data_IF_069500761213
#
_entry.id   IF_069500761213
#
_cell.length_a   1.000
_cell.length_b   1.000
_cell.length_c   1.000
_cell.angle_alpha   90.00
_cell.angle_beta   90.00
_cell.angle_gamma   90.00
#
_symmetry.space_group_name_H-M   'P 1'
#
loop_
_entity.id
_entity.type
_entity.pdbx_description
1 polymer ?
#
# COMPACT_ATOMS: atom_id res chain seq x y z
N UNK A 1 22.53 26.75 3.18
CA UNK A 1 21.65 27.55 2.60
C UNK A 1 20.27 27.30 3.12
N UNK A 2 19.06 27.89 3.65
CA UNK A 2 17.57 27.26 4.13
C UNK A 2 16.95 27.40 2.54
N UNK A 3 16.29 26.15 2.31
CA UNK A 3 15.98 25.80 0.36
C UNK A 3 14.92 27.32 1.11
N UNK A 4 14.37 27.58 0.07
CA UNK A 4 13.25 28.31 0.00
C UNK A 4 12.03 27.36 -0.46
N UNK A 5 10.77 27.46 0.72
CA UNK A 5 9.63 26.61 0.12
C UNK A 5 8.56 27.78 -0.28
N UNK A 6 7.86 26.79 -1.03
CA UNK A 6 6.87 28.03 -1.81
C UNK A 6 5.22 27.10 -1.17
N UNK A 7 4.34 27.34 -0.33
CA UNK A 7 3.53 26.76 0.07
C UNK A 7 2.21 27.38 -0.48
N UNK A 8 1.27 26.15 -1.57
CA UNK A 8 0.37 26.56 -1.82
C UNK A 8 -0.98 26.10 -1.50
N UNK A 9 -1.85 26.68 -0.89
CA UNK A 9 -3.39 25.95 -0.69
C UNK A 9 -3.93 25.90 -1.73
N UNK A 10 -4.78 24.40 -1.78
CA UNK A 10 -5.29 24.17 -2.67
C UNK A 10 -7.26 24.24 -2.35
N UNK A 11 -7.72 24.43 -3.21
CA UNK A 11 -9.53 24.40 -2.25
C UNK A 11 -9.85 23.41 -1.36
N UNK A 12 -11.19 23.39 -0.74
CA UNK A 12 -10.80 22.65 0.71
C UNK A 12 -12.46 21.18 -0.06
N UNK A 13 -12.41 21.59 -1.00
CA UNK A 13 -13.64 20.76 -1.81
C UNK A 13 -12.62 19.80 -3.12
N UNK A 14 -11.33 19.85 -2.75
CA UNK A 14 -10.53 18.86 -4.10
C UNK A 14 -10.95 17.45 -3.67
N UNK A 15 -11.47 17.12 -5.36
CA UNK A 15 -11.57 15.55 -5.38
C UNK A 15 -10.55 15.08 -6.26
N UNK A 16 -9.65 15.44 -6.62
CA UNK A 16 -8.25 14.62 -6.79
C UNK A 16 -7.00 15.62 -7.13
N UNK A 17 -6.12 14.87 -6.67
CA UNK A 17 -4.35 14.80 -6.62
C UNK A 17 -3.80 14.56 -7.75
N UNK A 18 -3.03 15.11 -9.05
CA UNK A 18 -2.60 15.00 -10.03
C UNK A 18 -1.22 15.71 -9.79
N UNK A 19 -0.25 14.68 -10.16
CA UNK A 19 1.22 14.45 -9.82
C UNK A 19 1.99 14.10 -11.01
N UNK A 20 2.77 14.81 -12.16
CA UNK A 20 3.57 14.49 -12.97
C UNK A 20 5.11 15.17 -12.87
N UNK A 21 5.75 14.32 -11.97
CA UNK A 21 7.15 14.54 -11.76
C UNK A 21 8.57 13.76 -11.89
N UNK A 22 9.79 14.29 -11.95
CA UNK A 22 10.64 13.52 -12.51
C UNK A 22 11.59 13.56 -11.52
N UNK A 23 12.72 13.21 -10.76
CA UNK A 23 13.72 13.20 -10.16
C UNK A 23 13.31 13.65 -8.74
N UNK A 24 12.52 13.42 -7.93
CA UNK A 24 12.02 14.00 -6.71
C UNK A 24 11.31 12.90 -5.49
N UNK A 25 11.61 13.00 -4.47
CA UNK A 25 10.43 12.40 -3.56
C UNK A 25 9.58 13.20 -3.06
N UNK A 26 8.52 12.59 -2.97
CA UNK A 26 7.25 12.90 -3.30
C UNK A 26 7.12 12.21 -1.72
N UNK A 27 6.24 13.11 -1.12
CA UNK A 27 5.46 12.64 0.55
C UNK A 27 4.04 13.18 0.53
N UNK A 28 3.21 12.66 0.65
CA UNK A 28 1.83 12.40 0.96
C UNK A 28 1.51 12.01 2.69
N UNK A 29 1.19 13.10 3.33
CA UNK A 29 0.57 12.89 4.36
C UNK A 29 -1.08 13.04 5.04
N UNK A 30 -1.11 12.49 5.41
CA UNK A 30 -2.93 13.11 6.53
C UNK A 30 -2.39 14.48 7.27
N UNK A 31 -3.08 15.39 7.24
CA UNK A 31 -2.85 16.78 7.83
C UNK A 31 -3.82 16.94 8.81
N UNK A 32 -3.86 17.49 10.08
CA UNK A 32 -4.65 17.83 11.18
C UNK A 32 -5.49 19.17 11.23
N UNK A 33 -5.14 19.81 9.56
CA UNK A 33 -5.14 21.38 9.22
C UNK A 33 -6.47 20.78 8.47
N UNK A 34 -7.59 21.93 8.00
CA UNK A 34 -8.68 21.50 7.36
C UNK A 34 -8.21 22.02 5.89
N UNK A 35 -6.54 22.57 5.14
CA UNK A 35 -6.55 22.87 4.35
C UNK A 35 -5.61 21.86 3.63
N UNK A 36 -5.91 21.48 1.94
CA UNK A 36 -5.17 21.05 1.43
C UNK A 36 -4.06 21.74 0.62
N UNK A 37 -2.61 21.24 1.32
CA UNK A 37 -1.78 21.94 1.06
C UNK A 37 -0.61 21.52 0.22
N UNK A 38 0.21 21.91 -0.69
CA UNK A 38 1.44 21.67 -1.37
C UNK A 38 2.43 22.31 -0.99
N UNK A 39 3.48 21.94 -0.26
CA UNK A 39 5.30 22.51 -0.22
C UNK A 39 6.45 21.88 -1.50
N UNK A 40 6.32 23.11 -1.98
CA UNK A 40 6.99 22.61 -2.85
C UNK A 40 8.64 23.68 -3.05
N UNK A 41 9.88 23.17 -3.41
CA UNK A 41 10.97 23.79 -3.19
C UNK A 41 11.03 24.73 -4.71
N UNK A 42 11.36 26.52 -3.85
CA UNK A 42 11.06 27.23 -5.16
C UNK A 42 12.62 27.06 -5.59
N UNK A 43 11.95 26.50 -7.14
CA UNK A 43 12.59 25.87 -8.39
C UNK A 43 11.95 26.45 -9.32
N UNK A 44 12.55 26.85 -10.25
CA UNK A 44 11.70 27.24 -11.62
C UNK A 44 11.04 26.23 -12.47
N UNK A 45 11.61 25.20 -11.60
CA UNK A 45 10.61 24.02 -13.05
C UNK A 45 10.20 23.12 -12.36
N UNK A 46 9.69 23.43 -10.70
CA UNK A 46 7.87 22.85 -10.44
C UNK A 46 7.14 24.02 -10.13
N UNK A 47 6.03 23.35 -10.53
CA UNK A 47 5.06 24.59 -10.66
C UNK A 47 3.61 23.56 -9.71
N UNK A 48 2.81 24.05 -8.81
CA UNK A 48 1.78 23.59 -8.60
C UNK A 48 0.72 24.56 -8.37
N UNK A 49 -0.75 24.10 -8.56
CA UNK A 49 -2.06 24.93 -8.96
C UNK A 49 -3.66 24.08 -8.82
N UNK A 50 -4.60 24.84 -8.08
CA UNK A 50 -5.23 23.77 -8.57
C UNK A 50 -6.47 24.41 -9.85
N UNK A 51 -7.19 23.74 -10.35
CA UNK A 51 -8.03 23.82 -11.15
C UNK A 51 -9.69 22.84 -10.70
N UNK A 52 -11.09 22.88 -10.96
CA UNK A 52 -12.16 22.44 -10.77
C UNK A 52 -11.64 21.35 -9.87
N UNK A 53 -11.69 21.56 -8.50
CA UNK A 53 -11.44 20.43 -7.18
C UNK A 53 -10.53 19.47 -7.73
N UNK A 54 -9.34 19.72 -8.48
CA UNK A 54 -7.47 19.21 -8.67
C UNK A 54 -6.67 19.80 -8.43
N UNK A 55 -5.91 19.55 -7.28
CA UNK A 55 -4.73 20.11 -6.90
C UNK A 55 -3.74 19.06 -8.25
N UNK A 56 -2.41 20.21 -8.84
CA UNK A 56 -1.67 19.65 -10.06
C UNK A 56 -0.09 19.99 -8.73
N UNK A 57 0.62 18.97 -9.54
CA UNK A 57 2.02 19.34 -9.24
C UNK A 57 2.38 18.76 -10.17
N UNK A 58 3.29 19.53 -11.14
CA UNK A 58 3.81 19.47 -12.17
C UNK A 58 5.83 20.13 -12.24
N UNK A 59 6.38 18.96 -13.04
CA UNK A 59 7.88 19.28 -12.70
C UNK A 59 8.24 19.29 -14.37
N UNK A 60 8.44 20.62 -14.94
CA UNK A 60 8.50 20.62 -16.24
C UNK A 60 9.78 20.22 -16.77
N UNK A 61 11.15 20.34 -16.10
CA UNK A 61 12.57 20.01 -16.24
C UNK A 61 12.72 19.00 -15.59
N UNK A 62 13.67 17.90 -16.30
CA UNK A 62 14.72 17.40 -14.87
C UNK A 62 16.11 18.23 -14.42
N UNK A 63 15.98 18.23 -13.14
CA UNK A 63 17.02 18.63 -12.34
C UNK A 63 18.52 18.15 -12.87
N UNK A 64 19.81 19.24 -12.65
CA UNK A 64 20.94 19.36 -13.27
C UNK A 64 21.49 17.73 -12.59
N UNK A 65 22.52 17.31 -13.38
CA UNK A 65 22.65 15.57 -13.13
C UNK A 65 23.37 15.61 -11.45
N UNK A 66 23.64 16.59 -10.95
CA UNK A 66 24.57 16.86 -9.67
C UNK A 66 23.21 17.28 -8.53
N UNK A 67 22.08 18.10 -9.49
CA UNK A 67 21.41 18.55 -8.03
C UNK A 67 20.52 17.29 -6.97
N UNK A 68 20.04 17.75 -5.60
CA UNK A 68 19.99 17.03 -4.76
C UNK A 68 18.35 16.51 -5.77
N UNK A 69 17.40 15.31 -5.22
CA UNK A 69 16.17 15.26 -5.95
C UNK A 69 15.05 16.91 -4.73
N UNK A 70 14.62 16.86 -5.30
CA UNK A 70 13.33 17.75 -4.96
C UNK A 70 12.52 17.09 -3.98
N UNK A 71 12.03 17.81 -2.76
CA UNK A 71 11.60 17.42 -2.02
C UNK A 71 9.51 18.28 -2.49
N UNK A 72 8.88 17.50 -2.34
CA UNK A 72 7.80 17.71 -2.66
C UNK A 72 6.46 17.05 -1.33
N UNK A 73 6.00 17.78 -0.78
CA UNK A 73 4.83 17.49 0.39
C UNK A 73 3.69 17.80 0.30
N UNK A 74 2.83 16.99 0.62
CA UNK A 74 1.22 17.23 0.09
C UNK A 74 0.91 16.49 1.49
N UNK A 75 0.02 17.60 1.98
CA UNK A 75 -0.60 17.70 3.40
C UNK A 75 -2.25 17.54 2.97
N UNK A 76 -2.74 16.43 3.15
CA UNK A 76 -4.30 16.16 2.79
C UNK A 76 -4.94 15.99 3.97
N UNK A 77 -6.13 16.84 4.41
CA UNK A 77 -6.88 16.82 5.25
C UNK A 77 -7.87 15.48 5.72
N UNK A 78 -8.45 15.37 6.97
CA UNK A 78 -8.84 13.95 7.07
C UNK A 78 -10.42 14.14 6.20
N UNK A 79 -11.13 15.40 6.12
CA UNK A 79 -12.01 15.22 5.37
C UNK A 79 -12.38 15.35 4.01
N UNK A 80 -11.38 15.18 3.52
CA UNK A 80 -11.38 14.81 1.99
C UNK A 80 -10.44 13.84 1.35
N UNK A 81 -11.26 13.07 0.82
CA UNK A 81 -11.31 11.83 -0.12
C UNK A 81 -10.99 11.88 -1.46
N UNK A 82 -9.55 12.20 -1.97
CA UNK A 82 -8.96 12.40 -3.36
C UNK A 82 -8.57 10.94 -4.00
N UNK A 83 -8.86 11.30 -4.93
CA UNK A 83 -8.07 10.45 -6.22
C UNK A 83 -6.63 10.51 -5.98
N UNK A 84 -5.58 9.56 -6.23
CA UNK A 84 -4.14 9.96 -6.68
C UNK A 84 -4.16 9.38 -7.85
N UNK A 85 -3.76 10.55 -8.51
CA UNK A 85 -2.59 10.29 -9.84
C UNK A 85 -1.56 10.62 -10.36
N UNK A 86 -0.20 10.16 -10.25
CA UNK A 86 0.29 9.86 -10.23
C UNK A 86 1.48 9.46 -11.44
N UNK A 87 2.19 10.25 -12.21
CA UNK A 87 3.10 9.80 -13.05
C UNK A 87 4.60 10.43 -12.69
N UNK A 88 4.90 9.90 -12.51
CA UNK A 88 6.53 9.52 -11.50
C UNK A 88 7.81 9.01 -12.45
N UNK A 89 9.01 9.61 -12.51
CA UNK A 89 9.75 8.59 -13.51
C UNK A 89 10.92 8.50 -12.88
N UNK A 90 11.80 9.03 -12.20
CA UNK A 90 13.05 8.23 -10.64
C UNK A 90 12.66 9.02 -9.90
N UNK A 91 10.99 8.42 -8.81
CA UNK A 91 10.51 9.42 -7.79
C UNK A 91 10.86 8.03 -6.57
N UNK A 92 11.31 8.76 -5.34
CA UNK A 92 10.50 7.89 -4.30
C UNK A 92 9.12 8.37 -3.86
N UNK A 93 8.09 7.85 -3.33
CA UNK A 93 6.93 8.42 -3.06
C UNK A 93 6.43 7.33 -1.96
N UNK A 94 5.97 8.39 -0.99
CA UNK A 94 5.51 7.81 0.20
C UNK A 94 4.39 8.35 0.55
N UNK A 95 3.14 7.56 0.73
CA UNK A 95 1.82 7.89 1.26
C UNK A 95 1.36 7.43 2.68
N UNK A 96 1.24 8.38 3.03
CA UNK A 96 1.52 7.94 5.10
C UNK A 96 0.14 8.27 5.49
N UNK A 97 -0.81 7.47 5.95
CA UNK A 97 -2.35 7.80 6.10
C UNK A 97 -3.05 8.19 5.59
N UNK A 98 -4.30 8.73 6.10
CA UNK A 98 -5.33 9.31 5.13
C UNK A 98 -6.62 8.16 4.79
N UNK A 99 -7.36 9.08 3.39
CA UNK A 99 -8.53 8.39 3.18
C UNK A 99 -8.37 8.70 2.10
N UNK A 100 -8.87 7.68 0.87
CA UNK A 100 -8.35 7.85 -0.68
C UNK A 100 -9.23 7.25 -1.30
N UNK A 101 -9.40 7.63 -2.67
CA UNK A 101 -10.63 6.74 -3.53
C UNK A 101 -9.28 5.88 -4.20
N UNK A 102 -9.47 6.11 -5.39
CA UNK A 102 -8.26 5.27 -6.41
C UNK A 102 -7.22 6.31 -6.18
N UNK A 103 -6.03 5.23 -6.43
CA UNK A 103 -4.46 5.52 -6.33
C UNK A 103 -4.18 5.00 -7.25
N UNK A 104 -3.93 5.56 -8.47
CA UNK A 104 -3.19 5.24 -9.55
C UNK A 104 -1.95 5.99 -9.72
N UNK A 105 -0.76 4.99 -9.46
CA UNK A 105 0.42 5.47 -9.86
C UNK A 105 1.03 4.71 -11.00
N UNK A 106 1.73 5.42 -11.75
CA UNK A 106 2.97 5.19 -13.15
C UNK A 106 4.32 5.73 -12.93
N UNK A 107 5.11 4.61 -12.38
CA UNK A 107 6.58 5.08 -12.10
C UNK A 107 7.54 4.19 -12.91
N UNK A 108 8.44 5.33 -13.40
CA UNK A 108 9.51 4.39 -14.37
C UNK A 108 10.30 3.44 -13.15
N UNK A 109 10.93 4.15 -12.45
CA UNK A 109 12.05 3.62 -11.26
C UNK A 109 11.76 4.55 -9.95
N UNK A 110 12.21 3.91 -8.62
CA UNK A 110 12.36 4.32 -7.40
C UNK A 110 11.25 3.27 -6.20
N UNK A 111 11.18 4.07 -5.30
CA UNK A 111 10.57 3.92 -4.30
C UNK A 111 9.31 3.76 -3.77
N UNK A 112 8.38 2.98 -3.82
CA UNK A 112 7.14 3.54 -3.63
C UNK A 112 6.48 2.70 -2.36
N UNK A 113 5.83 3.41 -1.26
CA UNK A 113 6.37 3.37 -0.13
C UNK A 113 4.16 3.78 0.04
N UNK A 114 3.23 2.73 0.82
CA UNK A 114 1.87 2.69 1.46
C UNK A 114 1.81 2.63 2.58
N UNK A 115 1.57 3.22 3.28
CA UNK A 115 1.39 3.41 4.80
C UNK A 115 0.54 3.29 5.62
N UNK A 116 -0.54 2.66 6.57
CA UNK A 116 -1.39 3.36 7.41
C UNK A 116 -2.71 3.86 6.11
N UNK A 117 -2.92 3.55 5.70
CA UNK A 117 -3.74 4.36 4.11
C UNK A 117 -4.96 3.13 3.70
N UNK A 118 -5.65 3.99 3.81
CA UNK A 118 -7.05 3.39 3.46
C UNK A 118 -7.65 3.31 2.34
N UNK A 119 -8.04 3.05 1.13
CA UNK A 119 -8.07 3.78 -0.29
C UNK A 119 -9.04 2.38 -1.16
N UNK A 120 -9.89 3.06 -1.83
CA UNK A 120 -11.00 2.26 -2.43
C UNK A 120 -10.55 0.92 -3.36
N UNK A 121 -8.93 1.50 -4.13
CA UNK A 121 -8.24 1.17 -5.02
C UNK A 121 -6.73 1.69 -5.17
N UNK A 122 -6.00 0.41 -5.24
CA UNK A 122 -4.52 0.83 -5.53
C UNK A 122 -3.34 0.40 -6.92
N UNK A 123 -3.79 1.65 -7.68
CA UNK A 123 -3.19 0.29 -8.61
C UNK A 123 -1.35 1.31 -9.26
N UNK A 124 -0.53 0.17 -9.45
CA UNK A 124 1.15 0.55 -9.41
C UNK A 124 1.62 -0.10 -10.81
N UNK A 125 1.79 0.74 -11.77
CA UNK A 125 2.32 0.56 -12.98
C UNK A 125 3.64 0.74 -13.32
N UNK A 126 5.11 0.02 -13.43
CA UNK A 126 5.99 0.60 -13.76
C UNK A 126 6.91 -0.01 -14.56
N UNK A 127 8.28 0.36 -13.97
CA UNK A 127 9.62 -0.39 -14.54
C UNK A 127 10.44 -1.37 -13.80
N UNK A 128 11.23 -0.54 -13.14
CA UNK A 128 12.08 -1.21 -11.51
C UNK A 128 11.97 0.00 -10.42
N UNK A 129 11.00 -0.98 -9.68
CA UNK A 129 9.99 -0.72 -8.01
C UNK A 129 10.93 -1.05 -7.30
N UNK A 130 10.78 -0.66 -6.22
CA UNK A 130 10.51 -1.15 -4.50
C UNK A 130 9.52 -0.29 -3.90
N UNK A 131 8.78 -1.76 -3.68
CA UNK A 131 7.46 -1.47 -3.42
C UNK A 131 6.89 -2.05 -1.81
N UNK A 132 6.45 -1.15 -1.19
CA UNK A 132 6.03 -1.30 0.55
C UNK A 132 4.57 -0.82 0.71
N UNK A 133 4.07 -2.03 1.25
CA UNK A 133 2.78 -1.54 1.61
C UNK A 133 2.40 -2.21 2.80
N UNK A 134 2.28 -1.35 3.93
CA UNK A 134 2.39 -1.81 5.09
C UNK A 134 0.73 -1.11 6.04
N UNK A 135 0.29 -1.92 7.31
CA UNK A 135 -0.85 -1.82 7.94
C UNK A 135 -1.64 -0.34 7.49
N UNK A 136 -2.33 -0.85 5.98
CA UNK A 136 -3.25 -0.26 4.91
C UNK A 136 -4.14 -1.26 4.58
N UNK A 137 -5.41 -0.74 4.30
CA UNK A 137 -7.19 -1.12 3.95
C UNK A 137 -7.11 -0.57 2.84
N UNK A 138 -7.36 -1.87 1.73
CA UNK A 138 -7.86 -1.33 0.34
C UNK A 138 -9.26 -2.07 -0.02
N UNK A 139 -10.09 -1.62 0.00
CA UNK A 139 -11.34 -2.22 -0.22
C UNK A 139 -11.58 -2.92 -1.28
N UNK A 140 -10.97 -2.46 -2.44
CA UNK A 140 -11.43 -2.94 -3.71
C UNK A 140 -9.78 -3.63 -4.02
N UNK A 141 -9.40 -2.97 -4.54
CA UNK A 141 -8.02 -3.95 -5.33
C UNK A 141 -6.43 -3.04 -4.85
N UNK A 142 -5.84 -4.68 -4.92
CA UNK A 142 -4.08 -4.22 -4.76
C UNK A 142 -3.56 -4.67 -6.39
N UNK A 143 -3.73 -4.03 -7.51
CA UNK A 143 -2.84 -4.20 -8.86
C UNK A 143 -1.70 -3.97 -8.50
N UNK A 144 -0.47 -4.69 -9.20
CA UNK A 144 0.96 -4.08 -9.34
C UNK A 144 0.95 -4.96 -10.42
N UNK A 145 1.89 -4.16 -11.15
CA UNK A 145 2.57 -4.60 -12.28
C UNK A 145 3.82 -3.80 -12.85
N UNK A 146 5.15 -4.86 -12.50
CA UNK A 146 6.04 -3.95 -12.96
C UNK A 146 7.14 -5.07 -13.57
N UNK A 147 7.93 -4.14 -14.42
CA UNK A 147 8.84 -5.28 -14.99
C UNK A 147 10.00 -5.84 -14.35
N UNK A 148 10.30 -4.70 -13.13
CA UNK A 148 11.30 -5.36 -11.93
C UNK A 148 10.92 -4.76 -10.68
N UNK A 149 10.60 -5.90 -9.45
CA UNK A 149 9.95 -5.78 -7.99
C UNK A 149 10.46 -6.60 -6.71
N UNK A 150 11.15 -5.58 -6.48
CA UNK A 150 11.07 -5.72 -4.67
C UNK A 150 9.36 -5.40 -3.87
N UNK A 151 8.68 -6.76 -3.44
CA UNK A 151 7.31 -6.10 -3.55
C UNK A 151 7.64 -6.67 -2.27
N UNK A 152 6.87 -5.78 -0.85
CA UNK A 152 6.39 -6.41 0.35
C UNK A 152 5.07 -5.60 0.35
N UNK A 153 4.01 -6.65 1.18
CA UNK A 153 3.04 -6.41 1.67
C UNK A 153 2.63 -6.71 3.73
N UNK A 154 3.23 -6.08 4.23
CA UNK A 154 3.11 -6.58 5.45
C UNK A 154 1.44 -5.42 6.10
N UNK A 155 0.73 -6.78 6.85
CA UNK A 155 -0.47 -6.33 8.04
C UNK A 155 -1.27 -5.42 7.12
N UNK A 156 -1.34 -5.70 5.92
CA UNK A 156 -2.37 -4.98 5.19
C UNK A 156 -4.00 -6.00 4.39
N UNK A 157 -4.99 -5.28 4.54
CA UNK A 157 -5.99 -5.95 4.05
C UNK A 157 -6.34 -5.68 2.52
N UNK A 158 -6.29 -5.96 1.41
CA UNK A 158 -6.50 -6.35 0.06
C UNK A 158 -7.87 -6.98 -0.12
N UNK A 159 -9.24 -6.70 -1.03
CA UNK A 159 -10.57 -7.09 -0.89
C UNK A 159 -9.90 -8.34 -2.48
N UNK A 160 -8.74 -8.32 -3.18
CA UNK A 160 -8.18 -8.84 -4.18
C UNK A 160 -7.05 -8.10 -4.36
N UNK A 161 -5.72 -8.87 -4.81
CA UNK A 161 -4.15 -8.80 -4.47
C UNK A 161 -3.89 -9.18 -6.17
N UNK A 162 -3.51 -8.70 -6.69
CA UNK A 162 -3.19 -8.79 -7.83
C UNK A 162 -1.28 -8.48 -7.84
N UNK A 163 -0.36 -8.81 -7.64
CA UNK A 163 1.29 -8.67 -8.21
C UNK A 163 1.80 -9.63 -9.24
N UNK A 164 2.32 -8.59 -10.39
CA UNK A 164 3.13 -9.45 -11.44
C UNK A 164 4.47 -8.42 -11.72
N UNK A 165 5.18 -9.09 -11.92
CA UNK A 165 6.65 -9.46 -12.50
C UNK A 165 7.46 -9.82 -13.32
N UNK A 166 8.14 -9.49 -14.15
CA UNK A 166 9.16 -10.37 -14.46
C UNK A 166 10.57 -10.82 -13.70
N UNK A 167 11.11 -9.85 -12.97
CA UNK A 167 11.74 -9.95 -11.93
C UNK A 167 11.64 -9.44 -10.87
N UNK A 168 12.23 -9.87 -9.38
CA UNK A 168 12.40 -10.10 -8.28
C UNK A 168 11.19 -10.80 -7.38
N UNK A 169 11.90 -10.66 -6.42
CA UNK A 169 11.10 -11.05 -4.93
C UNK A 169 10.07 -10.10 -4.39
N UNK A 170 9.20 -11.34 -3.82
CA UNK A 170 7.66 -10.76 -3.24
C UNK A 170 7.40 -11.11 -2.17
N UNK A 171 7.24 -10.24 -1.01
CA UNK A 171 7.27 -11.28 0.07
C UNK A 171 5.75 -10.73 0.56
N UNK A 172 5.18 -11.61 1.24
CA UNK A 172 3.66 -11.18 2.08
C UNK A 172 3.39 -11.33 3.42
N UNK A 173 3.45 -10.91 4.21
CA UNK A 173 3.41 -10.76 5.88
C UNK A 173 1.72 -10.97 6.45
N UNK A 174 1.10 -11.45 6.74
CA UNK A 174 0.05 -11.38 7.01
C UNK A 174 -0.89 -10.45 6.53
N UNK A 175 -1.16 -10.69 5.29
CA UNK A 175 -2.00 -10.20 4.38
C UNK A 175 -3.43 -11.22 4.42
N UNK A 176 -4.36 -10.38 4.82
CA UNK A 176 -5.88 -10.59 4.72
C UNK A 176 -6.67 -10.16 3.46
N UNK A 177 -6.73 -11.33 2.83
CA UNK A 177 -7.44 -10.95 1.28
C UNK A 177 -8.53 -12.25 0.88
N UNK A 178 -9.81 -12.23 -0.07
CA UNK A 178 -10.35 -13.19 -0.48
C UNK A 178 -9.77 -13.94 -2.12
N UNK A 179 -9.01 -12.75 -2.44
CA UNK A 179 -8.32 -13.30 -3.84
C UNK A 179 -6.76 -12.78 -3.94
N UNK A 180 -5.62 -13.60 -4.42
CA UNK A 180 -4.46 -12.73 -4.15
C UNK A 180 -3.69 -14.20 -5.61
N UNK A 181 -3.25 -13.19 -6.00
CA UNK A 181 -2.63 -13.70 -7.30
C UNK A 181 -1.27 -12.99 -7.61
N UNK A 182 -0.42 -13.98 -7.35
CA UNK A 182 1.15 -13.24 -7.58
C UNK A 182 2.30 -14.11 -8.66
N UNK A 183 2.78 -12.88 -9.16
CA UNK A 183 3.17 -13.76 -10.24
C UNK A 183 4.81 -13.30 -10.93
N UNK A 184 5.95 -14.06 -10.63
CA UNK A 184 7.21 -13.98 -11.17
C UNK A 184 7.54 -14.42 -11.96
N UNK A 185 8.30 -14.22 -13.04
CA UNK A 185 9.20 -14.97 -13.78
C UNK A 185 11.21 -15.31 -13.41
N UNK A 186 11.06 -14.57 -12.48
CA UNK A 186 12.24 -15.12 -11.77
C UNK A 186 12.80 -13.89 -10.60
N UNK A 187 12.20 -14.76 -9.56
CA UNK A 187 12.26 -14.62 -7.89
C UNK A 187 11.34 -15.36 -7.06
N UNK A 188 11.91 -14.98 -6.01
CA UNK A 188 10.88 -15.94 -5.07
C UNK A 188 9.57 -14.69 -4.67
N UNK A 189 9.04 -16.38 -4.31
CA UNK A 189 7.57 -16.22 -3.53
C UNK A 189 7.83 -16.70 -2.02
N UNK A 190 7.61 -15.62 -1.16
CA UNK A 190 7.10 -15.92 0.46
C UNK A 190 5.86 -15.26 0.89
N UNK A 191 4.70 -16.06 1.06
CA UNK A 191 3.61 -15.57 1.67
C UNK A 191 3.02 -16.21 3.28
N UNK A 192 2.81 -15.13 4.03
CA UNK A 192 1.92 -15.53 5.30
C UNK A 192 0.98 -15.15 5.32
N UNK A 193 -0.42 -15.58 4.84
CA UNK A 193 -1.59 -15.34 5.10
C UNK A 193 -2.42 -15.47 6.28
N UNK A 194 -3.56 -14.59 6.49
CA UNK A 194 -4.21 -14.20 7.78
C UNK A 194 -5.45 -15.72 7.48
N UNK A 195 -5.53 -16.52 8.14
CA UNK A 195 -7.11 -17.13 8.22
C UNK A 195 -6.16 -19.04 8.35
N UNK A 196 -7.21 -19.41 8.45
CA UNK A 196 -7.04 -21.18 8.71
C UNK A 196 -6.43 -21.54 6.95
N UNK A 197 -5.06 -22.76 6.90
CA UNK A 197 -5.30 -23.44 5.78
C UNK A 197 -6.48 -23.75 4.95
N UNK A 198 -7.53 -24.18 5.49
CA UNK A 198 -8.73 -25.05 5.25
C UNK A 198 -9.29 -23.93 4.56
N UNK A 199 -9.73 -22.61 4.78
CA UNK A 199 -10.27 -21.47 4.02
C UNK A 199 -9.79 -21.45 2.87
N UNK A 200 -8.44 -21.27 2.61
CA UNK A 200 -7.87 -21.45 0.70
C UNK A 200 -7.69 -22.43 0.09
N UNK A 201 -8.28 -22.48 -1.11
CA UNK A 201 -7.87 -22.93 -2.56
C UNK A 201 -6.38 -22.24 -3.08
N UNK A 202 -5.11 -22.88 -3.08
CA UNK A 202 -4.36 -23.07 -3.03
C UNK A 202 -3.75 -23.70 -4.90
N UNK A 203 -3.07 -22.42 -4.91
CA UNK A 203 -2.60 -22.68 -6.67
C UNK A 203 -1.09 -22.48 -6.73
N UNK A 204 -0.28 -23.38 -6.41
CA UNK A 204 1.54 -22.48 -6.68
C UNK A 204 2.08 -23.83 -7.44
N UNK A 205 2.71 -23.32 -8.64
CA UNK A 205 3.44 -23.27 -9.83
C UNK A 205 4.70 -22.72 -9.86
N UNK A 206 5.77 -23.59 -9.43
CA UNK A 206 7.21 -23.56 -9.22
C UNK A 206 7.98 -24.29 -10.87
N UNK A 207 8.50 -23.27 -11.64
CA UNK A 207 9.51 -23.86 -12.63
C UNK A 207 8.22 -24.50 -14.08
N UNK A 208 8.48 -24.67 -15.22
CA UNK A 208 7.50 -25.18 -16.31
C UNK A 208 7.10 -26.81 -15.72
N UNK A 209 6.18 -27.08 -14.74
CA UNK A 209 5.87 -28.54 -15.13
C UNK A 209 5.17 -29.05 -13.34
N UNK A 210 5.86 -28.19 -12.26
CA UNK A 210 5.21 -28.92 -10.61
C UNK A 210 4.26 -27.36 -10.15
N UNK A 211 2.90 -28.32 -10.28
CA UNK A 211 1.55 -27.46 -10.03
C UNK A 211 1.41 -28.17 -8.66
N UNK A 212 1.29 -27.59 -7.76
CA UNK A 212 0.32 -27.82 -6.64
C UNK A 212 -0.47 -27.16 -6.17
N UNK A 213 -2.18 -27.64 -6.88
CA UNK A 213 -3.61 -27.46 -6.73
C UNK A 213 -4.49 -27.91 -5.92
N UNK A 214 -4.97 -27.21 -4.77
CA UNK A 214 -6.51 -28.00 -4.30
C UNK A 214 -7.28 -27.65 -5.28
N UNK A 215 -7.88 -28.87 -5.54
CA UNK A 215 -9.17 -29.15 -6.28
C UNK A 215 -10.47 -28.52 -5.75
N UNK A 216 -10.84 -27.58 -5.16
CA UNK A 216 -11.73 -27.14 -4.08
C UNK A 216 -12.36 -25.88 -4.28
N UNK A 217 -14.04 -25.44 -4.02
CA UNK A 217 -14.37 -24.38 -3.68
C UNK A 217 -14.37 -24.10 -2.47
N UNK A 218 -13.50 -22.88 -2.24
CA UNK A 218 -13.43 -22.44 -0.87
C UNK A 218 -13.84 -20.90 -0.77
N UNK A 219 -13.40 -20.57 -0.18
CA UNK A 219 -13.84 -18.87 0.91
C UNK A 219 -13.12 -17.79 -0.14
N UNK A 220 -11.44 -18.55 -0.10
CA UNK A 220 -10.54 -17.52 -0.39
C UNK A 220 -9.74 -17.73 -2.01
N UNK A 221 -8.98 -17.44 -2.43
CA UNK A 221 -8.18 -18.09 -2.97
C UNK A 221 -6.98 -17.85 -3.54
N UNK A 222 -5.96 -18.35 -3.31
CA UNK A 222 -4.58 -18.11 -3.45
C UNK A 222 -3.58 -18.43 -4.65
N UNK A 223 -2.88 -17.90 -5.83
CA UNK A 223 -2.55 -18.35 -6.52
C UNK A 223 -0.96 -18.03 -6.51
N UNK A 224 0.29 -18.01 -6.83
CA UNK A 224 1.41 -17.64 -7.10
C UNK A 224 2.13 -18.63 -8.48
N UNK A 225 2.94 -18.09 -8.77
CA UNK A 225 3.78 -18.36 -10.00
C UNK A 225 5.11 -17.61 -10.05
N UNK A 226 5.97 -18.75 -9.89
CA UNK A 226 7.30 -18.04 -10.58
C UNK A 226 8.32 -19.48 -11.78
N UNK A 227 8.74 -18.83 -12.25
CA UNK A 227 9.62 -19.69 -13.68
C UNK A 227 11.03 -20.27 -12.90
N UNK A 228 11.62 -18.97 -12.16
CA UNK A 228 12.66 -19.27 -11.85
C UNK A 228 12.74 -19.01 -10.40
N UNK A 229 12.65 -19.71 -9.17
CA UNK A 229 12.62 -19.22 -7.71
C UNK A 229 11.82 -20.59 -6.85
N UNK A 230 11.51 -20.26 -5.89
CA UNK A 230 10.53 -20.76 -5.01
C UNK A 230 9.25 -20.01 -4.22
N UNK A 231 8.51 -20.58 -4.05
CA UNK A 231 7.14 -20.75 -3.49
C UNK A 231 6.89 -20.86 -2.41
N UNK A 232 6.97 -20.48 -1.01
CA UNK A 232 6.53 -20.52 0.22
C UNK A 232 5.58 -19.55 0.77
N UNK A 233 4.37 -21.13 1.09
CA UNK A 233 3.09 -20.17 1.97
C UNK A 233 2.93 -20.64 3.50
N UNK A 234 2.71 -19.37 4.20
CA UNK A 234 1.92 -20.09 5.50
C UNK A 234 0.96 -19.28 5.73
N UNK A 235 0.71 -19.86 6.96
CA UNK A 235 -0.85 -19.44 7.75
C UNK A 235 -1.01 -18.58 8.66
N UNK A 236 -1.19 -17.68 9.05
CA UNK A 236 -1.52 -17.57 10.47
C UNK A 236 -3.08 -16.98 10.97
N UNK A 237 -3.21 -17.77 12.65
CA UNK A 237 -4.56 -17.36 12.65
C UNK A 237 -4.38 -15.83 12.95
N UNK A 238 -5.77 -15.35 13.04
CA UNK A 238 -6.08 -13.88 13.51
C UNK A 238 -5.64 -14.07 15.53
N UNK A 239 -4.81 -13.96 15.91
CA UNK A 239 -4.39 -13.85 17.26
C UNK A 239 -5.33 -12.52 18.45
N UNK A 240 -5.90 -12.03 17.73
CA UNK A 240 -7.27 -11.36 17.66
C UNK A 240 -8.78 -11.41 18.54
N UNK A 241 -8.84 -12.52 17.95
CA UNK A 241 -9.67 -13.85 18.51
C UNK A 241 -9.85 -14.48 19.61
N UNK A 242 -8.82 -14.89 20.22
CA UNK A 242 -8.11 -15.28 21.21
C UNK A 242 -7.65 -14.46 22.04
N UNK A 243 -7.63 -13.53 22.52
CA UNK A 243 -7.08 -12.45 23.22
C UNK A 243 -8.73 -11.37 23.59
N UNK A 244 -9.27 -11.19 22.98
CA UNK A 244 -10.83 -10.77 23.10
C UNK A 244 -12.10 -12.27 23.67
N UNK A 245 -11.41 -13.56 23.64
CA UNK A 245 -11.95 -14.36 24.87
C UNK A 245 -11.46 -14.95 25.74
N UNK A 246 -9.94 -14.82 25.73
CA UNK A 246 -9.33 -14.25 27.20
C UNK A 246 -9.56 -13.03 28.26
N UNK A 247 -10.05 -11.91 27.45
CA UNK A 247 -10.34 -10.89 28.33
C UNK A 247 -11.64 -11.40 29.17
N UNK A 248 -12.79 -12.23 28.23
CA UNK A 248 -14.26 -12.13 28.10
C UNK A 248 -14.86 -13.02 29.45
N UNK A 249 -13.34 -14.16 29.76
CA UNK A 249 -13.22 -15.54 30.89
C UNK A 249 -12.80 -14.68 31.88
N UNK A 250 -11.92 -13.95 31.85
CA UNK A 250 -11.40 -12.94 33.36
C UNK A 250 -12.48 -12.30 33.57
N UNK A 251 -13.32 -11.52 32.75
CA UNK A 251 -14.64 -10.57 33.17
C UNK A 251 -15.35 -11.45 34.39
N UNK A 252 -15.93 -12.95 33.63
CA UNK A 252 -16.72 -13.97 34.74
C UNK A 252 -16.00 -14.17 36.06
N UNK A 253 -15.01 -14.48 36.06
CA UNK A 253 -14.38 -14.55 37.60
C UNK A 253 -14.18 -13.77 38.52
N UNK A 254 -14.30 -12.81 38.14
CA UNK A 254 -14.45 -11.32 39.25
C UNK A 254 -15.31 -11.02 39.61
N UNK A 255 -16.55 -11.06 38.90
CA UNK A 255 -17.58 -11.64 39.13
C UNK A 255 -18.49 -12.11 40.62
N UNK A 256 -17.71 -13.71 40.45
CA UNK A 256 -18.55 -14.72 41.27
C UNK A 256 -17.23 -14.79 42.53
N UNK A 257 -16.27 -14.06 42.94
CA UNK A 257 -15.72 -13.45 43.78
C UNK A 257 -16.19 -12.61 44.80
N UNK A 258 -17.24 -11.61 44.14
CA UNK A 258 -17.46 -10.56 44.89
C UNK A 258 -18.71 -11.07 45.57
N UNK A 259 -19.55 -12.06 45.82
CA UNK A 259 -20.68 -12.65 45.54
C UNK A 259 -20.84 -13.36 46.98
N UNK A 260 -19.25 -14.24 47.39
CA UNK A 260 -19.04 -15.09 48.26
C UNK A 260 -18.90 -14.31 49.50
N UNK A 261 -18.30 -13.08 49.24
CA UNK A 261 -17.37 -12.43 50.25
C UNK A 261 -18.87 -11.11 50.95
N UNK A 262 -20.25 -11.28 50.54
CA UNK A 262 -21.38 -10.66 50.63
C UNK A 262 -22.55 -11.79 51.87
N UNK A 263 -21.95 -12.58 51.95
CA UNK A 263 -22.88 -13.64 52.70
C UNK A 263 -22.13 -14.05 53.75
N UNK A 264 -21.38 -13.42 54.40
CA UNK A 264 -20.42 -13.81 55.64
C UNK A 264 -20.62 -12.76 56.63
#
# INVERSE_FOLDING_TARGET
MKDKVCIFNAESDATAIELNVCDADVTINRATDSTLSVTIPVAKNVNAGSDKGTLYVSQTKRPPLFSRRQKIEISVPEHIVPALRLNARHCNISVEGGIYGEVNMICESGTIRIENTDADSVEINGGRLDIDVESSTLKGSLYINARTAEFLAQNTFAGLAVVRTRKGNMGIVALNTKECTLETDDGNITATLKGKREDFCLKTTEKAGNTVADGCLKSKNFNAYTAKGSIVVDFIEDERAADELAFADEGQNANLSEEENKAS
#
